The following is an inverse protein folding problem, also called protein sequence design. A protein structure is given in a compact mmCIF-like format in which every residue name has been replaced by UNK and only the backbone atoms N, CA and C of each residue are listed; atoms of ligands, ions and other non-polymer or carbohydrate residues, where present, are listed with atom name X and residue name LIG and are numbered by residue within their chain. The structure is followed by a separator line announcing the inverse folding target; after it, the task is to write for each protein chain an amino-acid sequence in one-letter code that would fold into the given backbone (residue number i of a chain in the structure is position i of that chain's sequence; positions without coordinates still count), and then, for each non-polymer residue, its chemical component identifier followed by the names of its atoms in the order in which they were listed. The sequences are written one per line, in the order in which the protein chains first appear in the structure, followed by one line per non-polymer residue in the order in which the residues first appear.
data_IF_427432899555
#
_entry.id   IF_427432899555
#
_cell.length_a   1.000
_cell.length_b   1.000
_cell.length_c   1.000
_cell.angle_alpha   90.00
_cell.angle_beta   90.00
_cell.angle_gamma   90.00
#
_symmetry.space_group_name_H-M   'P 1'
#
loop_
_entity.id
_entity.type
_entity.pdbx_description
1 polymer ?
#
# COMPACT_ATOMS: atom_id res chain seq x y z
N UNK A 1 18.00 -11.77 -3.22
CA UNK A 1 16.24 -12.07 -3.30
C UNK A 1 16.48 -13.24 -2.28
N UNK A 2 15.95 -13.41 -1.74
CA UNK A 2 15.58 -14.39 -0.35
C UNK A 2 15.16 -15.79 -1.04
N UNK A 3 15.74 -16.73 -0.89
CA UNK A 3 15.45 -17.71 -1.68
C UNK A 3 14.45 -18.52 -1.25
N UNK A 4 13.30 -18.06 -2.50
CA UNK A 4 12.24 -18.35 -2.82
C UNK A 4 12.05 -19.71 -3.12
N UNK A 5 11.74 -21.08 -2.60
CA UNK A 5 11.80 -22.38 -2.78
C UNK A 5 10.34 -22.83 -2.86
N UNK A 6 10.43 -23.94 -3.37
CA UNK A 6 9.08 -24.93 -4.30
C UNK A 6 8.13 -24.59 -3.18
N UNK A 7 7.85 -24.98 -2.00
CA UNK A 7 6.98 -24.52 -1.16
C UNK A 7 6.45 -23.46 -0.64
N UNK A 8 7.42 -21.85 -0.78
CA UNK A 8 6.76 -20.80 -0.92
C UNK A 8 5.85 -21.03 -2.50
N UNK A 9 6.49 -21.18 -2.93
CA UNK A 9 5.34 -20.94 -4.59
C UNK A 9 4.03 -21.37 -4.52
N UNK A 10 4.63 -22.34 -4.25
CA UNK A 10 3.07 -23.56 -3.97
C UNK A 10 2.12 -23.15 -2.92
N UNK A 11 2.56 -22.18 -1.41
CA UNK A 11 1.47 -21.71 -0.73
C UNK A 11 0.74 -20.68 -1.31
N UNK A 12 1.89 -19.97 -1.55
CA UNK A 12 1.42 -18.56 -2.11
C UNK A 12 0.58 -18.64 -3.72
N UNK A 13 0.44 -19.51 -4.29
CA UNK A 13 -0.43 -20.28 -5.59
C UNK A 13 -1.59 -20.43 -4.76
N UNK A 14 -1.60 -21.34 -3.50
CA UNK A 14 -2.83 -21.47 -2.89
C UNK A 14 -3.65 -20.24 -2.58
N UNK A 15 -2.97 -19.51 -2.10
CA UNK A 15 -3.70 -18.15 -1.98
C UNK A 15 -4.33 -17.74 -3.17
N UNK A 16 -3.27 -17.14 -4.29
CA UNK A 16 -3.67 -16.52 -5.40
C UNK A 16 -5.06 -17.06 -5.81
N UNK A 17 -5.14 -18.65 -5.83
CA UNK A 17 -6.69 -19.09 -5.87
C UNK A 17 -7.77 -19.04 -5.25
N UNK A 18 -7.47 -18.94 -4.01
CA UNK A 18 -8.67 -18.30 -3.45
C UNK A 18 -9.01 -17.15 -3.40
N UNK A 19 -7.87 -16.15 -3.47
CA UNK A 19 -8.34 -14.52 -4.10
C UNK A 19 -8.98 -14.52 -5.01
N UNK A 20 -8.55 -15.53 -6.26
CA UNK A 20 -8.98 -15.21 -7.63
C UNK A 20 -10.47 -15.46 -7.54
N UNK A 21 -10.63 -16.27 -6.91
CA UNK A 21 -12.15 -16.81 -6.58
C UNK A 21 -12.93 -15.88 -5.81
N UNK A 22 -12.54 -14.90 -4.80
CA UNK A 22 -13.21 -14.01 -4.27
C UNK A 22 -13.31 -12.77 -4.87
N UNK A 23 -12.30 -12.67 -6.01
CA UNK A 23 -12.36 -11.56 -7.23
C UNK A 23 -13.35 -12.26 -8.70
N UNK A 24 -13.79 -12.77 -8.96
CA UNK A 24 -14.33 -13.08 -9.69
C UNK A 24 -15.94 -13.44 -9.61
N UNK A 25 -15.96 -13.79 -8.52
CA UNK A 25 -17.60 -14.12 -8.23
C UNK A 25 -18.93 -13.19 -7.55
N UNK A 26 -19.82 -13.45 -7.34
CA UNK A 26 -21.09 -12.83 -6.72
C UNK A 26 -20.70 -13.09 -5.46
N UNK A 27 -22.19 -12.05 -4.60
CA UNK A 27 -21.76 -11.82 -3.57
C UNK A 27 -21.75 -13.50 -2.50
N UNK A 28 -22.70 -13.99 -2.55
CA UNK A 28 -22.94 -15.42 -1.66
C UNK A 28 -21.56 -16.13 -2.43
N UNK A 29 -21.02 -15.87 -3.15
CA UNK A 29 -19.82 -16.98 -3.29
C UNK A 29 -18.40 -16.10 -3.31
N UNK A 30 -18.48 -15.08 -3.06
CA UNK A 30 -17.18 -14.35 -2.54
C UNK A 30 -17.21 -14.49 -0.89
N UNK A 31 -18.40 -14.14 -0.72
CA UNK A 31 -18.35 -14.44 1.05
C UNK A 31 -18.04 -15.54 1.28
N UNK A 32 -18.13 -16.85 0.67
CA UNK A 32 -17.75 -18.28 0.74
C UNK A 32 -15.86 -18.32 0.36
N UNK A 33 -15.58 -17.73 -0.45
CA UNK A 33 -14.12 -17.53 -1.19
C UNK A 33 -13.56 -16.81 0.22
N UNK A 34 -14.10 -15.76 0.70
CA UNK A 34 -13.06 -14.59 1.96
C UNK A 34 -13.42 -16.02 2.87
N UNK A 35 -14.06 -16.53 3.57
CA UNK A 35 -14.15 -17.62 4.49
C UNK A 35 -12.92 -18.52 4.21
N UNK A 36 -13.45 -19.32 3.44
CA UNK A 36 -12.13 -20.05 3.11
C UNK A 36 -10.54 -19.52 2.97
N UNK A 37 -10.49 -18.34 2.70
CA UNK A 37 -9.37 -17.28 3.03
C UNK A 37 -9.15 -17.50 4.32
N UNK A 38 -9.81 -17.25 5.48
CA UNK A 38 -9.88 -17.06 6.37
C UNK A 38 -9.03 -18.54 6.97
N UNK A 39 -9.90 -19.57 6.57
CA UNK A 39 -9.83 -20.74 7.04
C UNK A 39 -8.02 -21.23 6.66
N UNK A 40 -8.19 -20.83 5.73
CA UNK A 40 -6.59 -21.62 4.99
C UNK A 40 -5.74 -20.54 5.50
N UNK A 41 -5.74 -19.50 5.99
CA UNK A 41 -4.84 -18.67 6.89
C UNK A 41 -4.46 -18.76 8.20
N UNK A 42 -5.32 -19.68 9.00
CA UNK A 42 -5.56 -20.47 10.28
C UNK A 42 -5.04 -21.53 10.04
N UNK A 43 -5.70 -22.03 9.18
CA UNK A 43 -4.52 -23.67 9.10
C UNK A 43 -3.35 -23.46 8.49
N UNK A 44 -2.46 -22.37 7.88
CA UNK A 44 -1.39 -22.71 7.52
C UNK A 44 -0.21 -21.76 8.15
N UNK A 45 -0.92 -20.76 9.03
CA UNK A 45 -0.32 -19.73 9.25
C UNK A 45 -0.70 -19.54 10.74
N UNK A 46 -1.70 -20.64 11.27
CA UNK A 46 -2.42 -19.50 12.83
C UNK A 46 -2.05 -19.21 13.66
N UNK A 47 -0.53 -19.48 13.75
CA UNK A 47 0.21 -19.44 15.05
C UNK A 47 0.71 -17.60 15.62
N UNK A 48 0.20 -16.73 13.99
CA UNK A 48 0.54 -15.68 13.87
C UNK A 48 -0.27 -14.59 14.73
N UNK A 49 -1.53 -15.26 14.29
CA UNK A 49 -2.70 -14.32 15.27
C UNK A 49 -3.51 -15.40 16.36
N UNK A 50 -3.94 -14.69 16.76
CA UNK A 50 -4.73 -15.43 18.29
C UNK A 50 -5.90 -15.93 17.46
N UNK A 51 -6.71 -17.26 17.87
CA UNK A 51 -7.96 -17.16 18.01
C UNK A 51 -9.13 -16.64 17.73
N UNK A 52 -9.24 -15.41 18.26
CA UNK A 52 -10.43 -14.26 18.21
C UNK A 52 -9.79 -13.46 17.50
N UNK A 53 -8.87 -13.13 16.33
CA UNK A 53 -8.91 -12.27 15.18
C UNK A 53 -10.03 -13.18 14.25
N UNK A 54 -9.09 -15.03 14.05
CA UNK A 54 -9.53 -15.67 13.13
C UNK A 54 -11.63 -15.54 12.71
N UNK A 55 -11.93 -16.00 14.71
CA UNK A 55 -13.41 -15.70 14.68
C UNK A 55 -13.82 -14.41 14.08
N UNK A 56 -13.39 -13.24 14.65
CA UNK A 56 -13.92 -11.76 13.85
C UNK A 56 -13.84 -11.52 12.48
N UNK A 57 -13.03 -12.10 11.70
CA UNK A 57 -12.92 -12.18 10.35
C UNK A 57 -13.97 -13.01 9.94
N UNK A 58 -14.17 -14.06 10.33
CA UNK A 58 -15.30 -15.06 9.87
C UNK A 58 -16.68 -14.29 10.64
N UNK A 59 -17.24 -13.84 11.24
CA UNK A 59 -18.11 -12.77 11.98
C UNK A 59 -18.56 -11.74 10.92
N UNK A 60 -17.33 -10.81 10.21
CA UNK A 60 -17.48 -10.00 9.44
C UNK A 60 -18.18 -10.47 8.05
N UNK A 61 -17.37 -11.81 7.55
CA UNK A 61 -17.45 -12.34 6.21
C UNK A 61 -18.92 -13.64 6.41
N UNK A 62 -19.52 -13.71 7.83
CA UNK A 62 -21.06 -14.53 7.68
C UNK A 62 -21.94 -13.34 7.51
N UNK A 63 -22.22 -12.04 7.57
CA UNK A 63 -22.88 -11.39 7.70
C UNK A 63 -23.16 -10.15 6.53
N UNK A 64 -24.18 -10.92 5.54
CA UNK A 64 -23.86 -9.97 4.74
C UNK A 64 -24.06 -8.41 4.62
N UNK A 65 -24.63 -7.71 5.45
CA UNK A 65 -24.91 -6.36 6.08
C UNK A 65 -24.10 -5.84 6.57
N UNK A 66 -23.02 -6.25 7.20
CA UNK A 66 -21.93 -6.02 7.87
C UNK A 66 -21.13 -4.88 6.93
N UNK A 67 -21.05 -3.85 7.30
CA UNK A 67 -20.32 -2.30 6.86
C UNK A 67 -19.09 -2.88 6.22
N UNK A 68 -18.14 -3.83 7.17
CA UNK A 68 -16.89 -4.65 6.71
C UNK A 68 -16.88 -5.63 5.53
N UNK A 69 -18.32 -5.98 5.12
CA UNK A 69 -18.13 -7.21 3.65
C UNK A 69 -18.74 -5.86 2.75
N UNK A 70 -19.69 -5.07 3.17
CA UNK A 70 -19.56 -3.56 1.73
C UNK A 70 -18.87 -2.90 1.66
N UNK A 71 -17.22 -2.75 1.91
CA UNK A 71 -16.42 -2.13 2.34
C UNK A 71 -15.10 -3.43 0.78
N UNK A 72 -15.48 -4.40 1.75
CA UNK A 72 -14.71 -5.61 0.46
C UNK A 72 -15.34 -5.84 -0.55
N UNK A 73 -16.65 -5.84 -0.94
CA UNK A 73 -17.52 -5.88 -2.16
C UNK A 73 -16.95 -4.52 -3.10
N UNK A 74 -17.24 -3.18 -2.25
CA UNK A 74 -16.66 -1.80 -3.11
C UNK A 74 -15.18 -2.47 -3.35
N UNK A 75 -14.15 -2.67 -2.48
CA UNK A 75 -12.71 -3.01 -2.61
C UNK A 75 -12.25 -4.05 -4.06
N UNK A 76 -13.05 -5.19 -3.99
CA UNK A 76 -12.71 -6.55 -4.85
C UNK A 76 -13.85 -5.69 -6.64
N UNK A 77 -14.67 -4.95 -6.45
CA UNK A 77 -15.22 -4.13 -8.01
C UNK A 77 -14.76 -3.23 -8.33
N UNK A 78 -14.41 -2.06 -7.59
CA UNK A 78 -13.72 -0.91 -7.63
C UNK A 78 -12.29 -1.10 -7.93
N UNK A 79 -11.34 -1.91 -7.72
CA UNK A 79 -9.93 -2.05 -7.75
C UNK A 79 -9.37 -3.19 -8.97
N UNK A 80 -8.64 -2.82 -9.51
CA UNK A 80 -8.12 -3.74 -10.45
C UNK A 80 -7.88 -5.04 -9.79
N UNK A 81 -8.57 -6.24 -10.58
CA UNK A 81 -8.07 -7.96 -9.56
C UNK A 81 -6.47 -7.94 -9.86
N UNK A 82 -4.95 -7.47 -10.99
CA UNK A 82 -3.99 -7.58 -10.21
C UNK A 82 -3.56 -6.61 -8.83
N UNK A 83 -3.98 -5.99 -9.00
CA UNK A 83 -3.34 -4.71 -7.31
C UNK A 83 -4.16 -5.60 -6.00
N UNK A 84 -5.49 -6.10 -6.27
CA UNK A 84 -5.93 -6.73 -5.05
C UNK A 84 -5.12 -8.13 -5.09
N UNK A 85 -4.86 -8.99 -6.29
CA UNK A 85 -3.57 -9.85 -5.89
C UNK A 85 -2.76 -9.15 -5.68
N UNK A 86 -1.82 -8.83 -5.71
CA UNK A 86 -0.33 -8.06 -5.92
C UNK A 86 -0.53 -7.27 -4.11
N UNK A 87 -1.17 -6.70 -3.83
CA UNK A 87 -1.67 -6.06 -2.32
C UNK A 87 -1.47 -7.21 -1.43
N UNK A 88 -2.80 -8.08 -1.82
CA UNK A 88 -3.45 -9.10 -0.82
C UNK A 88 -2.11 -9.88 -0.32
N UNK A 89 -1.68 -10.16 -1.17
CA UNK A 89 -0.82 -11.68 -1.29
C UNK A 89 1.21 -10.69 -0.65
N UNK A 90 1.07 -9.35 -1.13
CA UNK A 90 2.09 -8.97 -0.51
C UNK A 90 2.40 -8.20 0.86
N UNK A 91 1.38 -7.92 1.67
CA UNK A 91 0.96 -7.02 2.17
C UNK A 91 0.32 -8.26 3.15
N UNK A 92 -0.38 -9.38 2.73
CA UNK A 92 -0.77 -10.01 4.06
C UNK A 92 -0.27 -11.07 3.45
N UNK A 93 0.24 -11.92 3.17
CA UNK A 93 1.00 -13.64 2.98
C UNK A 93 2.94 -12.89 3.01
N UNK A 94 3.16 -12.43 2.50
CA UNK A 94 4.62 -12.12 2.50
C UNK A 94 4.74 -11.21 3.44
N UNK A 95 4.25 -10.20 3.99
CA UNK A 95 4.55 -9.26 5.33
C UNK A 95 3.67 -9.47 6.21
N UNK A 96 3.04 -9.72 6.07
CA UNK A 96 1.90 -10.47 7.81
C UNK A 96 2.15 -11.42 8.01
N UNK A 97 2.50 -12.31 7.50
CA UNK A 97 2.58 -14.27 8.01
C UNK A 97 4.15 -14.38 7.64
N UNK A 98 4.70 -14.93 6.70
CA UNK A 98 5.40 -15.34 5.86
C UNK A 98 6.65 -14.51 6.93
N UNK A 99 6.86 -13.24 6.29
CA UNK A 99 8.03 -11.69 6.87
C UNK A 99 8.27 -11.92 8.33
N UNK A 100 6.45 -12.13 9.01
CA UNK A 100 6.68 -12.42 10.85
C UNK A 100 7.60 -13.57 10.97
N UNK A 101 7.14 -14.91 10.37
CA UNK A 101 8.03 -15.79 11.06
C UNK A 101 9.76 -15.27 10.75
N UNK A 102 9.65 -15.17 9.35
CA UNK A 102 11.36 -14.76 9.21
C UNK A 102 11.93 -13.83 10.30
N UNK A 103 11.31 -12.78 10.76
CA UNK A 103 11.41 -11.38 11.40
C UNK A 103 11.98 -12.38 12.69
N UNK A 104 11.05 -13.09 13.50
CA UNK A 104 10.95 -13.68 14.73
C UNK A 104 12.63 -14.41 14.75
N UNK A 105 12.77 -15.25 13.53
CA UNK A 105 14.20 -15.82 13.57
C UNK A 105 15.42 -15.18 13.50
N UNK A 106 14.79 -13.71 12.42
CA UNK A 106 16.00 -13.27 12.94
C UNK A 106 16.20 -12.18 14.05
N UNK A 107 15.51 -12.21 14.65
CA UNK A 107 15.35 -11.56 16.10
C UNK A 107 15.70 -12.44 16.57
N UNK A 108 15.47 -13.88 17.47
CA UNK A 108 16.75 -14.67 17.94
C UNK A 108 18.13 -14.90 17.83
N UNK A 109 18.77 -14.88 16.29
CA UNK A 109 20.09 -14.56 15.42
C UNK A 109 20.62 -13.71 15.85
N UNK A 110 20.17 -11.83 15.91
CA UNK A 110 20.33 -10.64 16.20
C UNK A 110 20.50 -10.07 17.27
N UNK A 111 19.57 -10.90 18.23
CA UNK A 111 18.89 -10.28 20.09
C UNK A 111 18.44 -8.64 19.68
N UNK A 112 17.75 -8.06 18.37
CA UNK A 112 17.10 -6.82 18.22
C UNK A 112 15.82 -7.42 17.43
N UNK A 113 14.68 -6.77 17.64
CA UNK A 113 13.80 -6.70 16.88
C UNK A 113 13.71 -6.11 15.20
N UNK A 114 13.24 -6.82 14.77
CA UNK A 114 12.91 -6.46 13.21
C UNK A 114 11.84 -5.68 12.88
N UNK A 115 11.88 -4.40 12.18
CA UNK A 115 11.12 -3.80 11.86
C UNK A 115 10.10 -4.73 10.84
N UNK A 116 8.18 -4.22 10.93
CA UNK A 116 7.52 -4.80 10.08
C UNK A 116 7.53 -4.20 8.84
N UNK A 117 8.12 -3.10 8.87
CA UNK A 117 7.96 -2.12 7.80
C UNK A 117 8.76 -0.76 7.89
N UNK A 118 9.69 -0.62 6.99
CA UNK A 118 10.87 0.19 7.11
C UNK A 118 10.19 1.48 5.73
N UNK A 119 10.39 2.70 6.40
CA UNK A 119 10.28 3.81 5.42
C UNK A 119 11.60 4.49 4.82
N UNK A 120 11.57 5.01 3.72
CA UNK A 120 12.68 4.96 2.77
C UNK A 120 12.37 6.51 2.08
N UNK A 121 13.09 7.23 1.94
CA UNK A 121 13.83 8.46 1.46
C UNK A 121 14.44 8.47 0.23
N UNK A 122 13.57 7.93 -1.35
CA UNK A 122 14.45 7.92 -2.51
C UNK A 122 15.28 8.92 -2.44
N UNK A 123 14.58 10.28 -2.93
CA UNK A 123 15.05 11.75 -2.88
C UNK A 123 14.78 12.82 -1.52
N UNK A 124 15.31 13.45 -1.65
CA UNK A 124 14.85 14.82 -0.90
C UNK A 124 14.39 16.05 -2.16
N UNK A 125 14.97 15.85 -3.16
CA UNK A 125 14.33 16.83 -4.16
C UNK A 125 12.67 16.53 -4.45
N UNK A 126 12.18 17.74 -4.28
CA UNK A 126 10.44 18.20 -4.46
C UNK A 126 10.24 19.02 -5.73
N UNK A 127 9.37 19.15 -6.26
CA UNK A 127 8.60 19.65 -6.98
C UNK A 127 7.75 21.01 -6.60
N UNK A 128 7.30 20.75 -5.57
CA UNK A 128 6.31 21.73 -4.12
C UNK A 128 7.34 22.06 -3.27
N UNK A 129 7.17 23.18 -2.76
CA UNK A 129 7.66 24.09 -1.81
C UNK A 129 6.53 24.38 -1.00
N UNK A 130 5.73 23.06 -0.19
CA UNK A 130 5.02 23.42 1.23
C UNK A 130 4.84 23.99 2.16
N UNK A 131 4.31 24.93 2.60
CA UNK A 131 4.18 25.70 3.74
C UNK A 131 4.59 24.54 5.50
N UNK A 132 5.72 24.69 5.94
CA UNK A 132 5.84 23.41 7.11
C UNK A 132 5.83 22.07 6.39
N UNK A 133 6.66 22.08 5.59
CA UNK A 133 7.17 21.27 5.29
C UNK A 133 8.59 20.27 5.35
N UNK A 134 8.11 19.08 6.76
CA UNK A 134 9.72 18.48 7.26
C UNK A 134 10.57 17.77 6.51
N UNK A 135 10.19 17.74 5.25
CA UNK A 135 11.08 17.42 4.18
C UNK A 135 12.24 18.50 3.33
N UNK A 136 12.00 20.27 3.47
CA UNK A 136 12.11 21.01 2.83
C UNK A 136 13.67 21.19 3.25
N UNK A 137 13.68 20.94 5.21
CA UNK A 137 14.98 21.18 6.04
C UNK A 137 16.39 20.74 5.86
N UNK A 138 16.31 19.60 4.76
CA UNK A 138 17.30 18.49 4.13
C UNK A 138 17.77 19.22 2.75
N UNK A 139 16.90 20.49 2.55
CA UNK A 139 17.51 20.73 0.76
C UNK A 139 16.77 19.73 0.02
N UNK A 140 16.94 20.03 -1.19
CA UNK A 140 16.38 19.16 -2.56
C UNK A 140 17.59 18.52 -3.63
N UNK A 141 19.20 18.05 -2.41
CA UNK A 141 20.15 17.40 -3.18
C UNK A 141 20.49 16.15 -2.60
N UNK A 142 20.12 15.39 -2.18
CA UNK A 142 20.54 14.28 -1.54
C UNK A 142 19.19 13.56 -2.15
N UNK A 143 19.84 12.05 -2.84
CA UNK A 143 19.36 11.12 -3.02
C UNK A 143 20.12 9.77 -2.58
N UNK A 144 19.46 8.37 -2.78
CA UNK A 144 20.13 7.24 -2.52
C UNK A 144 20.12 6.62 -4.16
N UNK A 145 20.86 5.92 -4.55
CA UNK A 145 21.31 5.45 -5.82
C UNK A 145 20.32 4.43 -6.14
N UNK A 146 20.05 3.92 -7.43
CA UNK A 146 18.81 2.80 -7.62
C UNK A 146 19.57 1.84 -6.90
N UNK A 147 20.89 1.53 -6.94
CA UNK A 147 21.52 0.35 -6.15
C UNK A 147 21.43 0.35 -4.77
N UNK A 148 21.42 1.05 -4.06
CA UNK A 148 21.23 1.32 -2.85
C UNK A 148 19.90 1.28 -2.64
N UNK A 149 18.57 1.67 -3.03
CA UNK A 149 17.69 1.49 -3.08
C UNK A 149 17.02 -0.17 -3.12
N UNK A 150 17.84 -0.57 -3.89
CA UNK A 150 17.72 -2.51 -4.74
C UNK A 150 18.34 -3.11 -3.08
N UNK A 151 19.54 -2.59 -2.80
CA UNK A 151 20.12 -3.59 -1.76
C UNK A 151 19.97 -2.98 -0.81
N UNK A 152 18.86 -2.08 -0.34
CA UNK A 152 18.19 -2.13 0.93
C UNK A 152 16.95 -2.99 1.33
N UNK A 153 16.09 -2.91 -0.14
CA UNK A 153 14.83 -4.24 -0.18
C UNK A 153 15.17 -5.22 -0.12
N UNK A 154 16.30 -5.87 -0.80
CA UNK A 154 17.19 -6.92 -0.83
C UNK A 154 17.37 -7.36 0.45
N UNK A 155 18.21 -6.61 1.18
CA UNK A 155 18.72 -6.97 2.67
C UNK A 155 17.12 -7.14 3.75
N UNK A 156 16.63 -6.23 3.45
CA UNK A 156 15.00 -6.40 4.09
C UNK A 156 14.16 -7.00 4.02
N UNK A 157 14.13 -7.84 2.84
CA UNK A 157 13.74 -9.36 2.57
C UNK A 157 14.25 -10.31 3.05
N UNK A 158 15.31 -10.42 3.12
CA UNK A 158 16.24 -11.62 3.92
C UNK A 158 15.88 -11.28 5.80
N UNK A 159 15.50 -10.38 6.28
CA UNK A 159 15.07 -10.42 7.51
C UNK A 159 13.56 -10.18 7.49
N UNK A 160 13.21 -10.72 6.69
CA UNK A 160 11.50 -10.84 6.33
C UNK A 160 10.50 -9.42 6.27
N UNK A 161 11.34 -8.39 5.74
CA UNK A 161 10.66 -7.02 5.80
C UNK A 161 10.20 -6.95 4.26
N UNK A 162 8.97 -6.99 3.96
CA UNK A 162 8.07 -7.02 2.78
C UNK A 162 7.53 -5.73 2.33
N UNK A 163 6.64 -5.05 3.62
CA UNK A 163 6.37 -3.58 3.34
C UNK A 163 7.29 -2.34 3.40
N UNK A 164 6.82 -1.37 2.22
CA UNK A 164 7.78 -0.37 2.17
C UNK A 164 7.00 1.06 2.36
N UNK A 165 6.96 1.96 2.75
CA UNK A 165 6.87 3.00 2.44
C UNK A 165 7.68 4.60 1.84
N UNK A 166 7.57 4.76 0.66
CA UNK A 166 8.46 5.77 0.08
C UNK A 166 7.90 6.70 0.62
N UNK A 167 9.13 8.00 0.66
CA UNK A 167 8.10 8.96 1.00
C UNK A 167 9.40 10.40 0.84
N UNK A 168 9.87 11.29 1.83
CA UNK A 168 10.63 12.36 1.46
C UNK A 168 10.53 13.28 0.86
N UNK A 169 11.45 13.86 -0.15
CA UNK A 169 10.82 14.77 -0.86
C UNK A 169 9.45 14.83 -1.74
N UNK A 170 9.62 14.53 -2.71
CA UNK A 170 8.44 13.45 -3.91
C UNK A 170 8.58 12.72 -4.39
N UNK A 171 8.37 11.52 -4.28
CA UNK A 171 9.39 10.02 -4.39
C UNK A 171 9.02 10.22 -6.33
N UNK A 172 7.71 10.26 -6.55
CA UNK A 172 7.57 10.23 -8.03
C UNK A 172 8.63 11.16 -9.25
N UNK A 173 9.56 12.03 -8.37
CA UNK A 173 10.60 12.68 -9.29
C UNK A 173 11.71 11.18 -9.64
N UNK A 174 11.88 10.25 -8.65
CA UNK A 174 12.26 8.93 -9.21
C UNK A 174 11.18 7.91 -9.71
N UNK A 175 10.03 8.08 -10.56
CA UNK A 175 9.50 7.26 -10.99
C UNK A 175 9.62 6.06 -11.51
N UNK A 176 10.59 6.40 -12.35
CA UNK A 176 11.38 5.62 -13.13
C UNK A 176 12.03 4.27 -12.17
N UNK A 177 12.76 4.95 -11.17
CA UNK A 177 13.64 3.99 -10.39
C UNK A 177 12.34 3.33 -9.11
N UNK A 178 11.68 3.92 -9.04
CA UNK A 178 10.58 2.78 -8.07
C UNK A 178 10.03 2.20 -8.92
N UNK A 179 9.70 2.29 -10.13
CA UNK A 179 8.91 1.42 -10.96
C UNK A 179 9.46 -0.02 -11.00
N UNK A 180 11.08 0.52 -11.41
CA UNK A 180 11.78 -0.91 -11.86
C UNK A 180 12.10 -1.55 -10.33
N UNK A 181 12.40 -0.96 -9.11
CA UNK A 181 12.52 -1.40 -8.24
C UNK A 181 11.35 -2.33 -7.78
N UNK A 182 9.86 -2.02 -7.65
CA UNK A 182 8.36 -2.66 -7.87
C UNK A 182 8.76 -3.71 -8.63
N UNK A 183 9.24 -3.89 -9.79
CA UNK A 183 9.28 -5.05 -10.34
C UNK A 183 10.71 -5.77 -10.09
N UNK A 184 11.53 -5.71 -9.42
CA UNK A 184 13.06 -6.48 -9.38
C UNK A 184 12.59 -7.48 -7.70
N UNK A 185 11.08 -6.65 -6.94
CA UNK A 185 10.96 -7.24 -5.87
C UNK A 185 9.79 -7.27 -6.08
N UNK A 186 8.94 -8.24 -6.30
CA UNK A 186 7.58 -9.34 -6.98
C UNK A 186 6.81 -9.67 -5.87
N UNK A 187 7.67 -9.66 -4.63
CA UNK A 187 7.13 -9.71 -3.67
C UNK A 187 6.93 -9.04 -2.43
N UNK A 188 7.77 -7.90 -2.37
CA UNK A 188 7.39 -6.46 -1.32
C UNK A 188 6.00 -5.75 -1.88
N UNK A 189 5.66 -5.43 -1.23
CA UNK A 189 4.82 -3.91 -1.20
C UNK A 189 5.24 -2.74 -1.06
N UNK A 190 4.72 -1.98 -1.63
CA UNK A 190 5.52 -0.86 -2.21
C UNK A 190 4.46 0.24 -1.71
N UNK A 191 4.13 0.99 -0.44
CA UNK A 191 3.31 2.42 -0.49
C UNK A 191 4.23 3.86 -0.14
N UNK A 192 3.12 4.78 -1.58
CA UNK A 192 4.17 5.65 -1.84
C UNK A 192 3.53 7.11 -1.45
N UNK A 193 3.75 7.78 -0.62
CA UNK A 193 3.65 9.02 -0.15
C UNK A 193 3.93 10.15 -1.00
N UNK A 194 2.58 11.00 -1.87
CA UNK A 194 2.75 11.44 -3.07
C UNK A 194 2.30 12.86 -2.86
N UNK A 195 2.88 13.72 -4.02
CA UNK A 195 1.95 15.05 -4.09
C UNK A 195 0.70 14.82 -5.21
N UNK A 196 1.31 13.86 -5.91
CA UNK A 196 -0.07 13.63 -6.66
C UNK A 196 0.24 14.04 -8.43
N UNK A 197 1.42 15.51 -8.07
CA UNK A 197 1.10 16.07 -9.17
C UNK A 197 2.14 15.62 -10.94
N UNK A 198 3.04 14.20 -10.19
CA UNK A 198 3.44 13.63 -11.14
C UNK A 198 2.35 12.03 -11.35
N UNK A 199 1.28 12.32 -11.30
CA UNK A 199 0.50 11.15 -11.18
C UNK A 199 0.35 11.28 -12.91
N UNK A 200 0.17 10.01 -14.50
CA UNK A 200 -0.11 10.07 -14.89
C UNK A 200 -0.93 8.83 -15.98
N UNK A 201 -1.32 8.17 -16.67
CA UNK A 201 -2.19 7.01 -17.00
C UNK A 201 -0.60 6.00 -17.18
N UNK A 202 0.51 6.80 -17.77
CA UNK A 202 1.75 5.69 -17.95
C UNK A 202 2.03 5.28 -16.35
N UNK A 203 2.20 6.37 -15.72
CA UNK A 203 2.76 5.53 -14.23
C UNK A 203 1.38 4.35 -13.56
N UNK A 204 -0.14 4.95 -14.04
CA UNK A 204 -1.18 4.02 -13.56
C UNK A 204 -1.13 2.91 -14.19
N UNK A 205 -0.97 2.93 -15.55
CA UNK A 205 -0.96 1.04 -16.41
C UNK A 205 0.59 0.46 -15.45
N UNK A 206 1.47 0.74 -15.59
CA UNK A 206 2.55 0.32 -14.83
C UNK A 206 2.71 -0.35 -13.91
N UNK A 207 1.68 0.54 -12.69
CA UNK A 207 1.33 0.14 -11.15
C UNK A 207 0.46 -0.73 -11.85
N UNK A 208 -0.56 -0.70 -12.27
CA UNK A 208 -1.56 -1.93 -12.35
C UNK A 208 -0.94 -3.40 -12.98
N UNK A 209 0.27 -2.82 -13.44
CA UNK A 209 1.17 -3.93 -14.38
C UNK A 209 1.73 -5.05 -13.16
N UNK A 210 2.25 -4.08 -12.63
CA UNK A 210 2.98 -4.91 -11.19
C UNK A 210 2.40 -4.97 -10.08
N UNK A 211 1.16 -4.36 -9.85
CA UNK A 211 0.03 -4.74 -8.66
C UNK A 211 0.75 -4.47 -7.29
N UNK A 212 2.15 -4.63 -7.02
CA UNK A 212 2.65 -4.24 -5.99
C UNK A 212 2.77 -2.33 -5.19
N UNK A 213 2.15 -2.02 -5.85
CA UNK A 213 2.47 -0.72 -5.72
C UNK A 213 1.28 0.50 -5.52
N UNK A 214 0.71 1.30 -4.24
CA UNK A 214 -0.30 1.84 -3.35
C UNK A 214 0.04 3.02 -3.33
N UNK A 215 -0.98 4.56 -4.11
CA UNK A 215 -0.29 5.62 -3.52
C UNK A 215 -1.22 6.04 -2.48
N UNK A 216 -0.74 7.24 -2.12
CA UNK A 216 -1.52 7.80 -0.80
C UNK A 216 -0.88 9.36 -1.51
N UNK A 217 -1.99 10.19 -1.52
CA UNK A 217 -1.70 11.07 -2.24
C UNK A 217 -2.07 12.10 -1.14
N UNK A 218 -1.22 13.13 -1.21
CA UNK A 218 -1.48 14.32 -0.24
C UNK A 218 -2.87 15.25 -0.43
N UNK A 219 -3.50 15.43 0.61
CA UNK A 219 -4.66 16.63 0.45
C UNK A 219 -4.57 17.11 1.72
N UNK A 220 -4.73 18.29 2.03
CA UNK A 220 -5.32 19.43 2.98
C UNK A 220 -6.44 19.81 3.37
N UNK A 221 -7.65 19.09 2.41
CA UNK A 221 -8.97 19.86 2.23
C UNK A 221 -9.29 20.29 1.25
N UNK A 222 -10.17 21.06 1.03
CA UNK A 222 -10.59 21.53 -0.47
C UNK A 222 -10.06 22.72 -1.03
N UNK A 223 -9.94 23.64 -2.15
CA UNK A 223 -8.92 23.95 -2.84
C UNK A 223 -8.60 25.05 -2.19
N UNK A 224 -9.41 25.59 -1.64
CA UNK A 224 -8.53 27.05 -0.75
C UNK A 224 -7.51 26.80 0.53
N UNK A 225 -7.97 25.62 0.97
CA UNK A 225 -7.15 25.25 2.27
C UNK A 225 -5.89 24.46 1.77
N UNK A 226 -6.00 23.76 0.69
CA UNK A 226 -5.41 22.77 0.58
C UNK A 226 -4.26 23.90 -0.47
N UNK A 227 -4.74 24.74 -1.07
CA UNK A 227 -3.45 25.32 -1.96
C UNK A 227 -3.00 26.58 -1.02
N UNK A 228 -3.30 26.80 0.49
CA UNK A 228 -2.40 27.79 1.11
C UNK A 228 -1.26 27.03 1.51
N UNK A 229 -1.71 25.77 1.23
CA UNK A 229 -0.50 24.98 1.97
C UNK A 229 0.29 24.57 1.05
N UNK A 230 -0.17 24.15 -0.21
CA UNK A 230 0.71 23.12 -0.78
C UNK A 230 0.97 24.12 -2.45
N UNK A 231 0.31 25.60 -2.25
CA UNK A 231 0.57 26.14 -3.70
C UNK A 231 -0.43 25.94 -5.03
N UNK A 232 -0.46 27.64 -5.26
CA UNK A 232 -1.75 27.57 -6.00
C UNK A 232 -1.64 26.88 -7.46
N UNK A 233 -2.84 26.11 -7.22
CA UNK A 233 -3.64 25.07 -8.63
C UNK A 233 -3.25 23.46 -8.37
N UNK A 234 -2.48 23.58 -7.14
CA UNK A 234 -2.59 21.98 -6.68
C UNK A 234 -3.26 21.18 -6.28
N UNK A 235 -4.60 21.50 -5.55
CA UNK A 235 -5.85 20.92 -5.55
C UNK A 235 -6.37 20.29 -6.74
N UNK A 236 -6.40 21.79 -7.88
CA UNK A 236 -7.10 20.80 -9.53
C UNK A 236 -5.81 19.33 -9.80
N UNK A 237 -4.31 19.69 -9.31
CA UNK A 237 -4.30 18.39 -10.22
C UNK A 237 -3.74 17.31 -9.31
N UNK A 238 -4.33 16.98 -7.92
CA UNK A 238 -4.56 16.28 -7.11
C UNK A 238 -5.89 15.23 -7.28
N UNK A 239 -6.70 16.44 -8.01
CA UNK A 239 -8.08 15.52 -8.38
C UNK A 239 -8.26 15.11 -9.20
N UNK A 240 -7.37 15.65 -10.69
CA UNK A 240 -7.26 15.08 -11.79
C UNK A 240 -6.29 14.02 -11.89
N UNK A 241 -5.45 13.87 -10.42
CA UNK A 241 -4.38 12.71 -10.55
C UNK A 241 -5.59 11.55 -9.95
N UNK A 242 -6.22 12.06 -8.98
CA UNK A 242 -7.35 11.02 -8.87
C UNK A 242 -8.52 10.47 -9.21
N UNK A 243 -8.60 11.26 -10.39
CA UNK A 243 -9.63 10.66 -11.77
C UNK A 243 -8.92 9.85 -11.90
N UNK A 244 -7.37 10.04 -13.00
CA UNK A 244 -6.56 9.14 -13.82
C UNK A 244 -6.25 7.49 -13.04
N UNK A 245 -6.16 8.06 -11.47
CA UNK A 245 -6.01 6.50 -10.75
C UNK A 245 -7.06 5.83 -10.75
N UNK A 246 -8.35 6.55 -10.39
CA UNK A 246 -9.62 6.08 -10.89
C UNK A 246 -10.25 5.31 -12.21
N UNK A 247 -9.94 6.04 -13.18
CA UNK A 247 -9.89 5.44 -14.40
C UNK A 247 -8.84 4.03 -14.82
N UNK A 248 -8.18 4.13 -13.95
CA UNK A 248 -7.13 2.92 -13.84
C UNK A 248 -7.56 1.45 -12.97
N UNK A 249 -8.57 2.28 -11.83
CA UNK A 249 -8.89 1.45 -10.92
C UNK A 249 -7.87 1.37 -10.13
N UNK A 250 -7.28 1.79 -9.77
CA UNK A 250 -5.85 1.74 -8.16
C UNK A 250 -6.47 1.86 -7.15
N UNK A 251 -5.73 0.99 -5.98
CA UNK A 251 -6.22 1.00 -4.91
C UNK A 251 -5.42 2.51 -4.89
N UNK A 252 -5.78 3.60 -4.03
CA UNK A 252 -5.02 4.36 -3.46
C UNK A 252 -6.07 5.28 -2.26
N UNK A 253 -5.10 5.86 -1.51
CA UNK A 253 -5.62 6.65 -0.51
C UNK A 253 -5.51 7.94 -0.36
N UNK A 254 -5.96 8.97 0.85
CA UNK A 254 -5.40 10.15 0.91
C UNK A 254 -4.28 10.22 2.07
N UNK A 255 -3.75 10.75 2.42
CA UNK A 255 -2.58 11.58 3.17
C UNK A 255 -2.86 12.69 3.82
N UNK A 256 -3.38 13.13 4.88
CA UNK A 256 -3.67 14.32 5.65
C UNK A 256 -2.64 14.62 6.66
N UNK A 257 -2.35 16.15 6.22
CA UNK A 257 -1.87 16.74 7.62
C UNK A 257 -2.58 17.64 8.40
N UNK A 258 -3.08 17.26 9.28
CA UNK A 258 -4.00 17.94 9.92
C UNK A 258 -3.28 18.65 10.85
N UNK A 259 -3.78 20.04 10.61
CA UNK A 259 -3.08 21.23 12.01
C UNK A 259 -4.78 22.10 12.25
N UNK A 260 -4.04 23.11 12.80
CA UNK A 260 -5.48 24.03 13.73
C UNK A 260 -5.76 24.58 12.74
N UNK A 261 -4.80 25.20 11.69
CA UNK A 261 -5.98 25.72 10.15
C UNK A 261 -6.59 25.06 9.25
N UNK A 262 -6.74 23.77 9.19
CA UNK A 262 -7.36 22.70 8.05
C UNK A 262 -8.27 21.59 8.86
N UNK A 263 -8.49 21.52 10.34
CA UNK A 263 -9.16 20.29 11.41
C UNK A 263 -10.60 20.49 11.08
N UNK A 264 -11.42 21.61 10.83
CA UNK A 264 -12.62 22.15 10.39
C UNK A 264 -13.12 20.99 9.19
N UNK A 265 -12.16 22.01 8.16
CA UNK A 265 -12.47 20.67 7.08
C UNK A 265 -12.11 19.63 6.97
N UNK A 266 -11.06 18.97 7.15
CA UNK A 266 -10.83 17.69 7.21
C UNK A 266 -11.50 16.80 8.18
N UNK A 267 -12.60 17.27 8.74
CA UNK A 267 -12.82 16.24 9.72
C UNK A 267 -14.81 16.46 9.12
N UNK A 268 -15.05 17.56 8.15
CA UNK A 268 -16.60 18.04 8.08
C UNK A 268 -17.01 16.56 6.91
N UNK A 269 -18.09 16.60 7.34
CA UNK A 269 -18.88 15.41 6.26
C UNK A 269 -18.69 15.03 4.55
N UNK A 270 -18.94 16.97 4.57
CA UNK A 270 -18.93 17.16 3.01
C UNK A 270 -17.28 16.44 2.73
N UNK A 271 -16.63 16.86 3.12
CA UNK A 271 -14.94 16.69 3.30
C UNK A 271 -14.94 15.02 2.41
N UNK A 272 -15.09 14.46 3.65
CA UNK A 272 -15.01 13.08 4.16
C UNK A 272 -15.97 12.02 2.65
N UNK A 273 -17.00 12.96 2.48
CA UNK A 273 -17.87 12.63 1.37
C UNK A 273 -17.61 12.52 -0.44
N UNK A 274 -16.33 13.23 -0.31
CA UNK A 274 -15.88 13.91 -1.38
C UNK A 274 -14.76 12.68 -1.72
N UNK A 275 -13.84 12.39 -0.57
CA UNK A 275 -12.58 11.41 -1.14
C UNK A 275 -13.71 9.94 -1.35
#
# INVERSE_FOLDING_TARGET
MAKIDFAHKAQRKMFEVVLDAAIKHSDSDRRKALMQLVDLIEKTLGDVWGPAAYKMFRDIFSDPDSKWMKYANNLLDDVHPNIIKGKGLNTGLEAGFRGFHIAQEQKKKHGVSIPWLVLVDPTSACNLKCTGCWSAEYGHLIQLSYEDLDRIVTEGEELGIHAWLMTGGEPLIRKKDILKLAEAHPYSSFHLFTNGTLIDDEFCEEVVRLGNIAPSISLEGFEEVNDLRRGKGVFQKVMRAMDIMKKHKLLFGTSICYTSANYKTVTSDEFLQML
#
